data_IF_378868847895
#
_entry.id   IF_378868847895
#
_cell.length_a   1.000
_cell.length_b   1.000
_cell.length_c   1.000
_cell.angle_alpha   90.00
_cell.angle_beta   90.00
_cell.angle_gamma   90.00
#
_symmetry.space_group_name_H-M   'P 1'
#
loop_
_entity.id
_entity.type
_entity.pdbx_description
1 polymer ?
#
# COMPACT_ATOMS: atom_id res chain seq x y z
N UNK A 1 -19.63 19.49 -39.54
CA UNK A 1 -20.73 17.82 -39.20
C UNK A 1 -20.24 17.90 -37.82
N UNK A 2 -21.57 18.04 -36.53
CA UNK A 2 -21.54 18.78 -35.54
C UNK A 2 -20.73 16.52 -34.71
N UNK A 3 -19.24 16.83 -33.72
CA UNK A 3 -19.06 15.88 -32.82
C UNK A 3 -20.23 15.43 -31.77
N UNK A 4 -21.06 14.11 -32.05
CA UNK A 4 -21.46 13.63 -30.80
C UNK A 4 -20.39 12.32 -30.47
N UNK A 5 -19.41 12.44 -29.87
CA UNK A 5 -18.69 11.24 -29.28
C UNK A 5 -19.88 10.60 -28.19
N UNK A 6 -20.61 9.82 -28.21
CA UNK A 6 -21.57 9.13 -26.84
C UNK A 6 -20.75 9.10 -25.94
N UNK A 7 -20.66 10.18 -25.15
CA UNK A 7 -19.96 10.03 -23.77
C UNK A 7 -20.55 8.73 -22.82
N UNK A 8 -19.92 7.48 -22.80
CA UNK A 8 -20.10 6.22 -22.24
C UNK A 8 -19.38 6.20 -21.35
N UNK A 9 -20.41 6.78 -20.05
CA UNK A 9 -19.68 7.23 -19.00
C UNK A 9 -19.13 5.48 -18.08
N UNK A 10 -19.45 4.27 -18.56
CA UNK A 10 -19.14 2.94 -18.46
C UNK A 10 -17.72 2.77 -18.78
N UNK A 11 -17.36 3.16 -19.97
CA UNK A 11 -15.62 3.33 -20.60
C UNK A 11 -14.79 4.28 -20.15
N UNK A 12 -14.86 4.93 -18.49
CA UNK A 12 -14.06 6.36 -17.75
C UNK A 12 -13.44 4.97 -17.18
N UNK A 13 -12.23 5.38 -16.75
CA UNK A 13 -11.22 4.59 -15.71
C UNK A 13 -11.71 4.73 -14.68
N UNK A 14 -12.02 4.37 -13.63
CA UNK A 14 -12.84 4.67 -12.17
C UNK A 14 -11.85 5.38 -11.49
N UNK A 15 -10.61 5.89 -11.51
CA UNK A 15 -9.44 6.51 -10.74
C UNK A 15 -8.77 7.10 -11.24
N UNK A 16 -9.09 7.68 -12.70
CA UNK A 16 -8.80 8.92 -13.55
C UNK A 16 -9.80 9.85 -14.42
N UNK A 17 -10.78 9.76 -14.30
CA UNK A 17 -11.95 9.85 -15.88
C UNK A 17 -11.62 9.74 -16.50
N UNK A 18 -10.51 8.99 -17.17
CA UNK A 18 -10.35 9.39 -18.24
C UNK A 18 -10.62 7.49 -19.16
N UNK A 19 -10.87 7.70 -20.57
CA UNK A 19 -11.18 7.13 -21.66
C UNK A 19 -9.66 6.49 -22.05
N UNK A 20 -9.60 5.02 -22.05
CA UNK A 20 -9.13 4.27 -22.56
C UNK A 20 -9.21 2.90 -23.53
N UNK A 21 -8.28 2.52 -24.32
CA UNK A 21 -8.16 1.65 -24.82
C UNK A 21 -8.13 0.48 -24.49
N UNK A 22 -7.25 0.29 -23.76
CA UNK A 22 -7.22 -1.07 -22.71
C UNK A 22 -7.30 -0.71 -21.22
N UNK A 23 -8.31 -1.29 -21.21
CA UNK A 23 -9.16 -1.32 -19.47
C UNK A 23 -8.95 -2.92 -18.85
N UNK A 24 -9.27 -2.64 -17.61
CA UNK A 24 -9.44 -3.87 -16.94
C UNK A 24 -10.72 -3.53 -15.86
N UNK A 25 -11.49 -4.36 -15.90
CA UNK A 25 -12.53 -4.85 -15.20
C UNK A 25 -12.24 -4.92 -13.44
N UNK A 26 -12.59 -4.22 -12.66
CA UNK A 26 -12.22 -4.23 -10.92
C UNK A 26 -12.21 -5.82 -10.43
N UNK A 27 -13.33 -6.04 -11.17
CA UNK A 27 -14.62 -7.30 -10.27
C UNK A 27 -14.31 -8.29 -11.13
N UNK A 28 -13.91 -8.33 -12.37
CA UNK A 28 -13.33 -10.03 -13.13
C UNK A 28 -12.39 -10.78 -12.78
N UNK A 29 -12.41 -11.75 -13.04
CA UNK A 29 -11.36 -12.86 -12.79
C UNK A 29 -9.74 -12.21 -13.21
N UNK A 30 -9.65 -11.46 -13.94
CA UNK A 30 -7.90 -10.55 -14.38
C UNK A 30 -8.38 -10.00 -12.87
N UNK A 31 -9.13 -8.98 -12.57
CA UNK A 31 -9.18 -8.14 -11.87
C UNK A 31 -8.84 -8.50 -10.24
N UNK A 32 -9.59 -9.83 -10.15
CA UNK A 32 -9.54 -10.55 -9.17
C UNK A 32 -7.87 -10.71 -8.77
N UNK A 33 -7.82 -12.01 -10.05
CA UNK A 33 -6.09 -12.71 -9.58
C UNK A 33 -5.05 -11.30 -9.12
N UNK A 34 -5.41 -9.83 -9.99
CA UNK A 34 -4.35 -8.71 -9.93
C UNK A 34 -5.00 -8.11 -8.55
N UNK A 35 -5.72 -8.80 -7.92
CA UNK A 35 -5.96 -8.27 -6.35
C UNK A 35 -6.47 -6.69 -6.56
N UNK A 36 -7.32 -5.77 -7.42
CA UNK A 36 -6.97 -4.38 -7.74
C UNK A 36 -7.77 -3.74 -6.95
N UNK A 37 -8.78 -4.46 -6.18
CA UNK A 37 -9.48 -4.01 -5.04
C UNK A 37 -8.95 -4.01 -3.92
N UNK A 38 -8.46 -5.08 -3.80
CA UNK A 38 -7.76 -4.92 -2.12
C UNK A 38 -6.71 -4.40 -2.47
N UNK A 39 -5.86 -3.44 -3.56
CA UNK A 39 -4.67 -2.91 -3.57
C UNK A 39 -5.86 -1.51 -3.60
N UNK A 40 -6.02 -0.89 -4.42
CA UNK A 40 -6.88 0.13 -4.01
C UNK A 40 -7.46 0.62 -2.53
N UNK A 41 -7.79 -0.67 -2.00
CA UNK A 41 -8.50 0.02 -0.86
C UNK A 41 -7.74 -0.13 0.39
N UNK A 42 -5.84 -0.67 -0.25
CA UNK A 42 -4.84 -0.25 0.69
C UNK A 42 -4.30 0.72 0.88
N UNK A 43 -4.62 1.52 -0.39
CA UNK A 43 -3.43 2.73 -0.93
C UNK A 43 -4.58 3.72 -0.85
N UNK A 44 -5.93 3.85 -1.09
CA UNK A 44 -6.35 5.23 -1.36
C UNK A 44 -7.39 5.31 -0.31
N UNK A 45 -8.05 5.87 -0.03
CA UNK A 45 -9.22 6.44 1.27
C UNK A 45 -10.49 6.33 0.05
N UNK A 46 -10.84 5.09 -0.45
CA UNK A 46 -11.84 4.82 -1.89
C UNK A 46 -12.50 4.08 -1.33
N UNK A 47 -13.77 4.08 -1.22
CA UNK A 47 -14.85 3.34 -1.26
C UNK A 47 -15.28 2.72 -2.56
N UNK A 48 -14.87 1.42 -3.11
CA UNK A 48 -15.24 0.87 -4.66
C UNK A 48 -16.32 -0.35 -4.28
N UNK A 49 -17.43 -0.10 -5.04
CA UNK A 49 -18.47 -1.82 -4.83
C UNK A 49 -18.95 -1.82 -5.99
N UNK A 50 -19.19 -3.55 -5.98
CA UNK A 50 -20.17 -3.93 -7.40
C UNK A 50 -22.02 -3.04 -7.45
N UNK A 51 -21.97 -2.48 -6.70
CA UNK A 51 -23.64 -1.95 -6.35
C UNK A 51 -23.62 -0.25 -6.62
N UNK A 52 -22.26 0.10 -6.53
CA UNK A 52 -22.41 1.60 -6.73
C UNK A 52 -22.59 2.29 -7.84
N UNK A 53 -22.93 3.51 -8.27
CA UNK A 53 -23.37 3.47 -9.87
C UNK A 53 -22.32 4.28 -10.83
N UNK A 54 -20.92 3.74 -10.22
CA UNK A 54 -19.82 4.75 -10.53
C UNK A 54 -18.67 3.26 -11.91
N UNK A 55 -18.18 3.91 -12.39
CA UNK A 55 -17.27 3.08 -13.77
C UNK A 55 -17.11 1.55 -12.71
N UNK A 56 -16.72 0.51 -13.74
CA UNK A 56 -16.20 -0.64 -13.28
C UNK A 56 -14.64 -0.98 -13.64
N UNK A 57 -14.43 0.19 -14.84
CA UNK A 57 -13.09 -0.25 -15.45
C UNK A 57 -11.84 0.35 -14.65
N UNK A 58 -10.95 0.03 -15.19
CA UNK A 58 -9.63 0.43 -14.72
C UNK A 58 -8.26 0.62 -15.67
N UNK A 59 -7.91 1.90 -16.24
CA UNK A 59 -6.84 2.17 -17.14
C UNK A 59 -5.66 1.27 -17.12
N UNK A 60 -4.84 1.12 -18.03
CA UNK A 60 -3.12 0.40 -17.46
C UNK A 60 -2.45 1.59 -16.77
N UNK A 61 -2.66 2.66 -16.89
CA UNK A 61 -1.69 3.68 -16.87
C UNK A 61 -2.22 3.60 -14.79
N UNK A 62 -3.13 3.54 -14.19
CA UNK A 62 -3.89 3.45 -13.18
C UNK A 62 -3.43 2.21 -12.14
N UNK A 63 -3.69 1.14 -12.89
CA UNK A 63 -2.98 -0.04 -12.44
C UNK A 63 -1.73 -0.15 -12.70
N UNK A 64 -0.85 0.35 -13.18
CA UNK A 64 0.85 0.72 -12.64
C UNK A 64 1.01 1.32 -11.70
N UNK A 65 0.42 2.86 -11.52
CA UNK A 65 0.47 3.72 -10.71
C UNK A 65 0.04 2.61 -9.36
N UNK A 66 -0.91 2.14 -8.82
CA UNK A 66 -1.71 1.20 -8.39
C UNK A 66 -0.97 0.07 -7.72
N UNK A 67 -0.34 -0.68 -8.77
CA UNK A 67 0.97 -1.48 -8.23
C UNK A 67 2.07 -1.02 -7.40
N UNK A 68 2.66 -0.02 -8.31
CA UNK A 68 4.10 0.83 -7.48
C UNK A 68 4.16 1.37 -6.01
N UNK A 69 1.95 2.07 -6.01
CA UNK A 69 1.83 2.67 -4.82
C UNK A 69 2.10 1.29 -3.38
N UNK A 70 1.06 0.10 -4.00
CA UNK A 70 1.00 -0.99 -3.29
C UNK A 70 2.48 -1.23 -2.84
N UNK A 71 3.56 -1.86 -3.70
CA UNK A 71 4.82 -2.25 -3.60
C UNK A 71 5.47 -1.09 -2.34
N UNK A 72 5.57 0.00 -2.57
CA UNK A 72 6.64 1.19 -1.84
C UNK A 72 5.61 0.73 -0.51
N UNK A 73 4.11 1.17 -0.40
CA UNK A 73 3.67 0.90 1.07
C UNK A 73 4.26 -0.42 1.91
N UNK A 74 4.33 -1.31 1.10
CA UNK A 74 4.36 -2.60 1.78
C UNK A 74 6.01 -2.72 2.44
N UNK A 75 7.27 -1.78 1.35
CA UNK A 75 8.15 -1.79 1.87
C UNK A 75 8.35 -1.09 2.70
N UNK A 76 7.65 0.16 2.67
CA UNK A 76 7.64 0.68 4.09
C UNK A 76 7.58 0.09 5.54
N UNK A 77 5.93 -0.12 5.50
CA UNK A 77 5.15 -0.98 6.40
C UNK A 77 6.91 -2.15 7.20
N UNK A 78 7.10 -3.13 6.10
CA UNK A 78 8.20 -4.27 6.29
C UNK A 78 9.67 -3.40 7.12
N UNK A 79 9.63 -2.03 6.23
CA UNK A 79 11.21 -1.42 7.24
C UNK A 79 10.71 -0.94 8.68
N UNK A 80 9.51 -0.45 8.54
CA UNK A 80 8.78 0.30 9.83
C UNK A 80 9.09 -0.93 11.01
N UNK A 81 8.59 -2.35 10.79
CA UNK A 81 8.69 -2.81 11.71
C UNK A 81 10.28 -3.61 11.74
N UNK A 82 11.18 -3.73 10.61
CA UNK A 82 12.50 -4.02 11.06
C UNK A 82 13.32 -2.58 11.99
N UNK A 83 13.01 -1.47 11.64
CA UNK A 83 12.96 -0.57 12.49
C UNK A 83 13.14 -0.47 14.16
N UNK A 84 11.44 -0.49 14.11
CA UNK A 84 11.15 -0.99 15.76
C UNK A 84 11.57 -2.17 16.17
N UNK A 85 12.33 -3.30 16.01
CA UNK A 85 12.98 -4.40 16.03
C UNK A 85 14.48 -4.07 16.83
N UNK A 86 15.12 -3.19 15.63
CA UNK A 86 16.69 -2.75 15.95
C UNK A 86 16.38 -1.71 17.09
N UNK A 87 14.83 -0.81 17.13
CA UNK A 87 14.95 0.04 18.42
C UNK A 87 14.68 -0.55 20.02
N UNK A 88 14.27 -1.71 19.75
CA UNK A 88 14.01 -3.17 20.92
C UNK A 88 15.37 -3.11 21.31
N UNK A 89 16.12 -3.95 20.63
CA UNK A 89 17.54 -4.55 20.60
C UNK A 89 18.29 -3.73 21.25
N UNK A 90 18.40 -2.11 20.88
CA UNK A 90 19.63 -1.20 21.52
C UNK A 90 19.21 -1.03 22.82
N UNK A 91 18.18 -0.82 23.23
CA UNK A 91 17.32 -0.76 24.53
C UNK A 91 17.47 -1.85 25.49
N UNK A 92 17.27 -2.96 24.84
CA UNK A 92 18.20 -4.43 26.22
C UNK A 92 19.36 -4.14 25.92
N UNK A 93 20.22 -3.96 25.22
CA UNK A 93 21.72 -4.15 25.51
C UNK A 93 22.33 -2.83 26.37
N UNK A 94 21.71 -2.04 25.99
CA UNK A 94 22.16 -0.31 27.18
C UNK A 94 21.82 -0.89 28.30
N UNK A 95 20.27 -1.21 28.63
CA UNK A 95 20.19 -2.03 29.72
C UNK A 95 21.42 -2.82 30.36
N UNK A 96 21.84 -4.00 29.50
CA UNK A 96 22.56 -4.78 30.11
C UNK A 96 24.27 -4.57 30.30
N UNK A 97 24.63 -3.66 29.43
CA UNK A 97 25.78 -2.75 29.86
C UNK A 97 25.76 -2.05 31.40
N UNK A 98 24.78 -1.32 31.52
CA UNK A 98 24.24 -0.60 32.70
C UNK A 98 24.69 -1.55 34.09
N UNK A 99 23.56 -2.88 33.99
CA UNK A 99 23.56 -3.72 34.78
C UNK A 99 25.27 -4.67 35.14
N UNK A 100 26.00 -4.36 34.20
CA UNK A 100 27.56 -4.62 34.60
C UNK A 100 28.47 -4.02 35.00
N UNK A 101 28.25 -2.19 35.19
CA UNK A 101 29.00 -1.96 35.66
C UNK A 101 28.92 -1.56 37.19
N UNK A 102 27.62 -1.46 37.59
CA UNK A 102 27.30 -1.93 39.28
C UNK A 102 28.04 -3.43 39.84
N UNK A 103 28.20 -4.44 39.30
CA UNK A 103 28.84 -5.34 40.01
C UNK A 103 29.98 -5.44 40.31
N UNK A 104 30.99 -4.66 38.91
CA UNK A 104 32.37 -4.64 38.92
C UNK A 104 32.98 -3.61 40.24
N UNK A 105 32.16 -2.72 40.70
CA UNK A 105 32.15 -1.91 42.06
C UNK A 105 32.14 -2.74 43.21
N UNK A 106 31.62 -3.88 43.26
CA UNK A 106 31.74 -4.36 44.72
C UNK A 106 33.05 -5.08 44.84
N UNK A 107 33.56 -5.77 43.85
CA UNK A 107 34.43 -6.74 43.92
C UNK A 107 36.20 -5.90 43.96
N UNK A 108 36.49 -5.06 44.64
CA UNK A 108 37.58 -3.86 44.56
C UNK A 108 37.10 -3.26 45.75
N UNK A 109 36.46 -3.27 46.72
CA UNK A 109 36.64 -2.92 48.44
C UNK A 109 36.91 -3.70 49.56
N UNK A 110 37.92 -5.32 48.99
CA UNK A 110 37.94 -6.04 49.84
C UNK A 110 39.46 -6.52 49.91
#
# INVERSE_FOLDING_TARGET
MAMNEDFNFSELCRLCSLKSNHQLQIFDKEGEQRQLLFKIRSCLPSVITKEDALPKNICQKCVYKLDMFYEFRVSCMTTESVLKNYAESIKHLAQSVNSQSEKDKMSSSG
#
